data_IF_904020793653
#
_entry.id   IF_904020793653
#
_cell.length_a   1.000
_cell.length_b   1.000
_cell.length_c   1.000
_cell.angle_alpha   90.00
_cell.angle_beta   90.00
_cell.angle_gamma   90.00
#
_symmetry.space_group_name_H-M   'P 1'
#
loop_
_entity.id
_entity.type
_entity.pdbx_description
1 polymer ?
#
# COMPACT_ATOMS: atom_id res chain seq x y z
N UNK A 1 -2.98 -2.54 -9.80
CA UNK A 1 -2.55 -1.78 -8.73
C UNK A 1 -3.92 -0.95 -7.98
N UNK A 2 -4.55 -1.09 -7.24
CA UNK A 2 -5.61 0.24 -6.61
C UNK A 2 -5.05 1.35 -6.39
N UNK A 3 -4.01 1.38 -5.56
CA UNK A 3 -3.75 2.83 -4.85
C UNK A 3 -2.68 3.83 -5.81
N UNK A 4 -2.34 4.43 -4.80
CA UNK A 4 -1.40 5.72 -5.58
C UNK A 4 -1.42 6.66 -4.74
N UNK A 5 0.22 7.08 -5.16
CA UNK A 5 0.44 7.76 -3.78
C UNK A 5 0.15 9.46 -4.68
N UNK A 6 -0.94 10.65 -3.62
CA UNK A 6 -0.89 11.36 -3.94
C UNK A 6 -0.88 12.17 -3.16
N UNK A 7 -0.54 12.27 -1.93
CA UNK A 7 -0.42 13.01 -1.00
C UNK A 7 1.02 13.06 -0.13
N UNK A 8 1.59 14.72 -0.60
CA UNK A 8 3.06 14.90 -0.16
C UNK A 8 2.93 14.83 1.34
N UNK A 9 4.41 14.64 1.75
CA UNK A 9 4.70 14.53 3.27
C UNK A 9 5.81 15.40 3.06
N UNK A 10 6.08 16.34 3.81
CA UNK A 10 6.64 17.11 4.29
C UNK A 10 8.37 16.93 5.89
N UNK A 11 8.93 17.06 5.87
CA UNK A 11 10.09 17.13 6.63
C UNK A 11 11.18 18.18 7.35
N UNK A 12 11.13 18.55 8.81
CA UNK A 12 12.27 19.47 8.58
C UNK A 12 13.50 18.96 8.46
N UNK A 13 14.03 19.54 8.29
CA UNK A 13 15.88 18.90 8.54
C UNK A 13 16.30 18.84 9.41
N UNK A 14 17.04 18.13 9.37
CA UNK A 14 17.67 17.46 10.97
C UNK A 14 18.26 18.81 11.27
N UNK A 15 18.82 18.70 12.63
CA UNK A 15 19.13 19.43 13.41
C UNK A 15 18.80 21.02 13.25
N UNK A 16 17.69 21.17 13.17
CA UNK A 16 17.16 22.51 13.31
C UNK A 16 16.28 22.42 14.91
N UNK A 17 16.03 23.75 14.82
CA UNK A 17 14.93 24.14 16.27
C UNK A 17 13.36 24.07 15.54
N UNK A 18 12.47 23.67 16.80
CA UNK A 18 10.80 24.34 16.49
C UNK A 18 10.54 25.52 15.88
N UNK A 19 9.62 25.84 15.19
CA UNK A 19 9.37 26.90 14.35
C UNK A 19 9.54 26.98 12.90
N UNK A 20 9.64 28.07 12.46
CA UNK A 20 10.02 28.65 10.91
C UNK A 20 9.44 28.09 9.76
N UNK A 21 8.03 27.80 10.02
CA UNK A 21 6.77 27.19 9.32
C UNK A 21 7.04 25.60 9.00
N UNK A 22 6.66 25.45 7.58
CA UNK A 22 6.67 23.75 7.19
C UNK A 22 7.87 23.51 6.31
N UNK A 23 8.02 21.77 6.74
CA UNK A 23 9.21 21.90 6.52
C UNK A 23 9.15 21.44 4.75
N UNK A 24 10.23 21.32 3.92
CA UNK A 24 10.13 20.54 2.21
C UNK A 24 9.22 19.41 2.07
N UNK A 25 8.41 19.27 1.05
CA UNK A 25 8.39 17.99 0.49
C UNK A 25 9.37 16.78 0.83
N UNK A 26 9.40 15.74 1.16
CA UNK A 26 10.27 14.31 1.48
C UNK A 26 9.61 13.30 0.34
N UNK A 27 8.65 13.11 0.26
CA UNK A 27 7.96 12.00 -0.47
C UNK A 27 6.35 12.05 -0.64
N UNK A 28 5.76 11.21 -0.89
CA UNK A 28 4.40 10.85 -1.13
C UNK A 28 3.92 9.48 -0.34
N UNK A 29 2.50 9.88 0.22
CA UNK A 29 1.81 8.65 0.66
C UNK A 29 0.33 8.13 -0.06
N UNK A 30 0.04 7.30 0.36
CA UNK A 30 -1.40 6.91 -0.12
C UNK A 30 -1.80 6.35 1.23
N UNK A 31 -3.07 7.79 1.87
CA UNK A 31 -4.04 6.93 2.83
C UNK A 31 -4.47 5.43 2.88
N UNK A 32 -4.30 4.61 3.35
CA UNK A 32 -5.18 3.17 3.42
C UNK A 32 -5.99 3.31 4.54
N UNK A 33 -7.19 3.29 4.55
CA UNK A 33 -8.18 2.75 5.76
C UNK A 33 -8.71 1.44 5.45
N UNK A 34 -8.99 0.21 6.66
CA UNK A 34 -9.63 -1.14 6.69
C UNK A 34 -10.51 -1.45 5.54
N UNK A 35 -10.32 -2.50 4.99
CA UNK A 35 -11.16 -2.45 4.05
C UNK A 35 -10.92 -2.10 2.24
N UNK A 36 -9.81 -1.62 2.45
CA UNK A 36 -9.60 -0.97 1.20
C UNK A 36 -8.68 -2.16 0.17
N UNK A 37 -8.98 -2.40 -1.31
CA UNK A 37 -8.16 -3.29 -1.84
C UNK A 37 -7.05 -2.85 -2.15
N UNK A 38 -5.78 -3.29 -2.40
CA UNK A 38 -4.60 -2.67 -2.20
C UNK A 38 -4.10 -3.52 -4.20
N UNK A 39 -4.42 -4.40 -4.39
CA UNK A 39 -4.14 -5.09 -5.36
C UNK A 39 -5.07 -5.91 -5.51
N UNK A 40 -4.66 -6.28 -7.25
CA UNK A 40 -5.36 -7.41 -7.83
C UNK A 40 -4.75 -8.27 -8.54
N UNK A 41 -4.68 -9.50 -8.99
CA UNK A 41 -4.05 -10.40 -9.66
C UNK A 41 -4.82 -11.34 -10.40
N UNK A 42 -4.79 -11.83 -11.66
CA UNK A 42 -5.25 -12.07 -12.64
C UNK A 42 -4.73 -12.94 -13.76
N UNK A 43 -4.77 -14.21 -14.34
CA UNK A 43 -4.15 -14.31 -15.37
C UNK A 43 -3.12 -15.69 -15.04
N UNK A 44 -2.93 -15.80 -13.61
CA UNK A 44 -2.09 -16.85 -13.00
C UNK A 44 -3.03 -17.86 -12.03
N UNK A 45 -2.82 -18.97 -11.99
CA UNK A 45 -3.24 -20.01 -10.66
C UNK A 45 -2.99 -19.24 -9.46
N UNK A 46 -4.20 -19.94 -9.00
CA UNK A 46 -4.66 -19.17 -7.43
C UNK A 46 -3.41 -19.62 -6.27
N UNK A 47 -2.63 -20.50 -6.46
CA UNK A 47 -1.32 -20.99 -5.90
C UNK A 47 -0.52 -20.11 -6.07
N UNK A 48 -0.15 -19.84 -7.14
CA UNK A 48 0.77 -18.54 -7.56
C UNK A 48 0.16 -17.29 -7.11
N UNK A 49 -1.07 -17.17 -7.49
CA UNK A 49 -1.45 -15.60 -6.46
C UNK A 49 -1.07 -15.36 -5.91
N UNK A 50 -1.46 -16.56 -4.70
CA UNK A 50 -1.81 -16.74 -2.99
C UNK A 50 -0.26 -16.00 -2.80
N UNK A 51 0.82 -17.21 -3.20
CA UNK A 51 2.24 -16.61 -2.48
C UNK A 51 2.65 -15.49 -2.89
N UNK A 52 2.30 -14.49 -4.14
CA UNK A 52 3.09 -13.61 -4.57
C UNK A 52 2.13 -12.55 -3.33
N UNK A 53 1.25 -13.02 -3.16
CA UNK A 53 0.07 -11.84 -2.51
C UNK A 53 0.79 -12.22 -0.98
N UNK A 54 1.16 -12.98 -0.29
CA UNK A 54 1.42 -13.21 0.86
C UNK A 54 3.37 -12.87 1.33
N UNK A 55 3.79 -12.89 0.34
CA UNK A 55 5.30 -12.33 0.32
C UNK A 55 4.92 -10.84 -0.20
N UNK A 56 4.29 -10.48 -0.78
CA UNK A 56 4.20 -8.65 -1.16
C UNK A 56 3.56 -8.10 0.17
N UNK A 57 2.19 -9.02 1.28
CA UNK A 57 1.85 -8.73 2.37
C UNK A 57 3.04 -7.73 3.71
N UNK A 58 4.07 -9.28 3.52
CA UNK A 58 5.20 -8.99 4.19
C UNK A 58 6.26 -7.28 4.27
N UNK A 59 5.41 -6.50 2.91
CA UNK A 59 6.40 -5.49 2.61
C UNK A 59 5.09 -4.09 3.40
N UNK A 60 4.45 -4.77 3.97
CA UNK A 60 3.95 -3.73 4.14
C UNK A 60 3.62 -3.13 5.88
N UNK A 61 3.20 -2.13 6.35
CA UNK A 61 3.27 -2.00 7.55
C UNK A 61 1.67 -2.43 8.46
N UNK A 62 1.16 -3.17 7.57
CA UNK A 62 -0.57 -3.67 8.08
C UNK A 62 -0.44 -4.70 8.14
N UNK A 63 -1.81 -4.78 8.63
CA UNK A 63 -2.14 -6.30 8.85
C UNK A 63 -2.88 -5.99 7.42
N UNK A 64 -2.82 -7.48 6.25
CA UNK A 64 -3.46 -7.53 5.57
C UNK A 64 -4.33 -8.60 5.03
N UNK A 65 -5.21 -9.10 4.15
CA UNK A 65 -6.39 -10.25 4.28
C UNK A 65 -6.55 -10.35 2.46
N UNK A 66 -6.22 -11.50 2.19
CA UNK A 66 -6.08 -12.19 0.25
C UNK A 66 -7.61 -12.22 0.53
N UNK A 67 -8.10 -11.87 -0.34
CA UNK A 67 -10.06 -11.97 -1.08
C UNK A 67 -9.91 -12.52 -2.54
N UNK A 68 -10.91 -13.16 -2.80
CA UNK A 68 -11.27 -13.14 -4.21
C UNK A 68 -12.59 -13.21 -3.75
N UNK A 69 -12.54 -12.79 -5.93
CA UNK A 69 -13.49 -12.05 -6.28
C UNK A 69 -14.99 -13.20 -5.96
N UNK A 70 -15.84 -13.09 -5.97
CA UNK A 70 -17.08 -13.91 -5.54
C UNK A 70 -17.53 -14.32 -6.88
N UNK A 71 -17.49 -14.09 -7.81
CA UNK A 71 -17.70 -14.84 -9.45
C UNK A 71 -16.03 -15.54 -9.79
N UNK A 72 -15.65 -15.51 -9.25
CA UNK A 72 -14.57 -16.15 -9.21
C UNK A 72 -14.54 -17.53 -9.53
N UNK A 73 -14.98 -18.69 -10.45
CA UNK A 73 -14.53 -19.80 -10.93
C UNK A 73 -13.37 -20.28 -11.09
N UNK A 74 -12.88 -21.35 -10.21
CA UNK A 74 -11.96 -22.62 -10.51
C UNK A 74 -11.93 -22.89 -11.84
N UNK A 75 -11.32 -22.85 -13.16
CA UNK A 75 -11.19 -22.86 -14.35
C UNK A 75 -10.78 -24.58 -14.55
#
# INVERSE_FOLDING_TARGET
>A
MRIFPDKPITKKPAEVRMGKGKGAPEGFVCPVTPGRILFEVEGVPINVAREALQLGAQKFPITTKIVVRRDYVEE
#
